data_IF_274423597346
#
_entry.id   IF_274423597346
#
_cell.length_a   1.000
_cell.length_b   1.000
_cell.length_c   1.000
_cell.angle_alpha   90.00
_cell.angle_beta   90.00
_cell.angle_gamma   90.00
#
_symmetry.space_group_name_H-M   'P 1'
#
loop_
_entity.id
_entity.type
_entity.pdbx_description
1 polymer ?
#
# COMPACT_ATOMS: atom_id res chain seq x y z
N UNK A 1 15.09 -18.77 -2.30
CA UNK A 1 16.30 -17.86 -2.64
C UNK A 1 15.04 -17.16 -3.78
N UNK A 2 14.62 -17.49 -4.92
CA UNK A 2 13.95 -17.17 -5.65
C UNK A 2 12.94 -16.50 -5.54
N UNK A 3 12.10 -16.78 -4.65
CA UNK A 3 10.55 -15.92 -3.67
C UNK A 3 11.20 -14.77 -3.31
N UNK A 4 11.81 -14.71 -2.15
CA UNK A 4 12.62 -13.82 -1.54
C UNK A 4 13.00 -12.37 -2.86
N UNK A 5 13.74 -13.01 -3.87
CA UNK A 5 14.04 -12.30 -4.58
C UNK A 5 12.94 -11.34 -5.30
N UNK A 6 11.50 -12.40 -5.37
CA UNK A 6 10.82 -12.11 -6.42
C UNK A 6 9.80 -10.88 -5.11
N UNK A 7 10.06 -11.33 -3.93
CA UNK A 7 9.11 -10.60 -3.37
C UNK A 7 9.69 -9.16 -2.81
N UNK A 8 11.03 -8.69 -2.92
CA UNK A 8 12.07 -7.87 -3.04
C UNK A 8 11.89 -6.76 -4.36
N UNK A 9 11.34 -7.65 -5.07
CA UNK A 9 11.75 -7.04 -7.10
C UNK A 9 9.88 -6.35 -6.49
N UNK A 10 8.95 -6.98 -6.27
CA UNK A 10 7.62 -6.64 -6.28
C UNK A 10 7.26 -5.04 -5.10
N UNK A 11 8.23 -5.19 -3.98
CA UNK A 11 8.45 -4.33 -3.25
C UNK A 11 8.73 -3.45 -4.26
N UNK A 12 9.92 -2.82 -4.63
CA UNK A 12 10.49 -2.24 -5.27
C UNK A 12 9.76 -1.70 -6.02
N UNK A 13 8.84 -1.69 -6.95
CA UNK A 13 8.26 -1.64 -7.95
C UNK A 13 6.86 -1.29 -7.41
N UNK A 14 6.40 -1.36 -6.52
CA UNK A 14 5.00 -1.14 -5.96
C UNK A 14 5.37 0.31 -5.18
N UNK A 15 4.84 1.41 -6.21
CA UNK A 15 4.95 3.01 -5.45
C UNK A 15 4.11 3.42 -5.83
N UNK A 16 3.57 4.45 -5.38
CA UNK A 16 2.41 5.52 -5.66
C UNK A 16 3.24 6.76 -5.90
N UNK A 17 3.24 7.74 -7.16
CA UNK A 17 3.54 8.94 -6.89
C UNK A 17 2.70 10.03 -6.13
N UNK A 18 3.77 11.18 -5.44
CA UNK A 18 3.14 12.02 -4.51
C UNK A 18 3.71 12.86 -4.88
N UNK A 19 3.09 14.17 -5.14
CA UNK A 19 3.03 15.57 -5.84
C UNK A 19 3.32 16.52 -3.99
N UNK A 20 4.27 17.29 -4.08
CA UNK A 20 4.26 17.90 -2.95
C UNK A 20 5.06 19.55 -3.19
N UNK A 21 4.51 20.50 -2.27
CA UNK A 21 5.30 21.54 -3.09
C UNK A 21 6.33 21.94 -1.15
N UNK A 22 7.23 22.49 -1.81
CA UNK A 22 8.11 23.01 -0.33
C UNK A 22 8.23 24.34 -0.88
N UNK A 23 8.94 24.89 0.39
CA UNK A 23 9.24 26.15 0.81
C UNK A 23 10.51 26.75 0.01
N UNK A 24 10.47 27.07 -0.38
CA UNK A 24 12.19 27.29 -1.44
C UNK A 24 13.44 27.37 -0.67
N UNK A 25 13.45 27.73 0.65
CA UNK A 25 14.58 27.91 1.59
C UNK A 25 14.71 26.44 1.96
N UNK A 26 13.45 25.48 2.05
CA UNK A 26 14.21 24.58 2.35
C UNK A 26 13.77 23.53 1.62
N UNK A 27 13.87 23.70 -0.10
CA UNK A 27 14.56 22.97 -1.20
C UNK A 27 16.04 23.77 -1.62
N UNK A 28 16.29 24.66 -0.99
CA UNK A 28 17.67 25.12 -1.20
C UNK A 28 18.94 24.19 -0.32
N UNK A 29 18.12 24.07 1.01
CA UNK A 29 18.77 23.58 1.99
C UNK A 29 19.49 21.96 1.77
N UNK A 30 18.35 21.59 1.12
CA UNK A 30 18.57 20.00 0.42
C UNK A 30 19.37 20.56 -0.98
N UNK A 31 19.57 21.20 -1.79
CA UNK A 31 20.07 20.85 -3.11
C UNK A 31 21.57 21.20 -2.23
N UNK A 32 21.69 21.85 -1.26
CA UNK A 32 23.06 22.57 -0.20
C UNK A 32 23.84 20.98 0.02
N UNK A 33 23.04 20.50 0.75
CA UNK A 33 23.24 18.72 1.22
C UNK A 33 23.94 17.90 0.41
N UNK A 34 22.74 17.99 -1.02
CA UNK A 34 23.47 17.54 -2.30
C UNK A 34 24.70 17.30 -2.25
N UNK A 35 24.81 18.68 -2.79
CA UNK A 35 26.06 19.59 -3.12
C UNK A 35 26.92 18.68 -2.72
N UNK A 36 27.12 19.24 -1.29
CA UNK A 36 28.11 18.55 -0.01
C UNK A 36 28.29 17.24 -0.06
N UNK A 37 27.90 16.46 -1.05
CA UNK A 37 27.56 15.01 -0.61
C UNK A 37 26.85 14.36 0.29
N UNK A 38 25.99 15.14 0.93
CA UNK A 38 25.74 14.17 2.13
C UNK A 38 24.72 13.28 1.50
N UNK A 39 24.00 13.15 0.00
CA UNK A 39 22.31 12.78 -0.41
C UNK A 39 23.04 12.53 -1.86
N UNK A 40 22.68 11.39 -2.59
CA UNK A 40 22.71 11.58 -4.18
C UNK A 40 22.16 12.29 -4.49
N UNK A 41 21.24 12.77 -4.38
CA UNK A 41 20.08 13.66 -5.01
C UNK A 41 18.62 14.00 -4.26
N UNK A 42 18.15 15.03 -4.73
CA UNK A 42 16.53 15.49 -4.17
C UNK A 42 16.12 14.11 -3.33
N UNK A 43 15.60 13.51 -4.28
CA UNK A 43 15.00 12.13 -4.04
C UNK A 43 15.34 10.93 -2.42
N UNK A 44 16.95 10.80 -3.06
CA UNK A 44 17.59 10.25 -1.64
C UNK A 44 17.51 10.82 -0.48
N UNK A 45 17.44 12.62 -0.27
CA UNK A 45 17.72 12.96 1.05
C UNK A 45 15.97 12.86 1.27
N UNK A 46 15.02 13.04 0.69
CA UNK A 46 13.63 13.08 0.49
C UNK A 46 12.86 11.61 1.25
N UNK A 47 13.59 10.50 0.76
CA UNK A 47 12.87 9.39 1.63
C UNK A 47 13.78 9.04 2.35
N UNK A 48 15.24 9.40 2.43
CA UNK A 48 15.61 8.83 4.19
C UNK A 48 15.34 9.71 5.06
N UNK A 49 14.41 11.18 5.02
CA UNK A 49 14.03 11.57 5.94
C UNK A 49 12.31 11.18 5.92
N UNK A 50 12.08 10.66 5.05
CA UNK A 50 10.74 10.07 5.40
C UNK A 50 10.85 8.91 6.42
N UNK A 51 11.74 7.86 6.01
CA UNK A 51 12.01 6.40 6.60
C UNK A 51 12.24 6.84 8.29
N UNK A 52 12.96 8.32 8.30
CA UNK A 52 13.85 8.19 9.58
C UNK A 52 12.46 9.00 10.53
N UNK A 53 11.05 9.66 10.24
CA UNK A 53 10.62 10.22 10.34
C UNK A 53 9.41 8.85 11.06
N UNK A 54 9.16 8.17 9.90
CA UNK A 54 7.99 7.03 10.08
C UNK A 54 8.74 6.11 11.19
N UNK A 55 10.01 5.82 11.45
CA UNK A 55 10.81 5.45 12.20
C UNK A 55 10.54 5.83 13.89
N UNK A 56 10.56 7.40 14.02
CA UNK A 56 10.54 7.75 15.31
C UNK A 56 8.38 7.96 15.46
N UNK A 57 7.90 7.17 14.62
CA UNK A 57 6.69 6.85 15.03
C UNK A 57 5.87 5.55 14.84
N UNK A 58 7.21 4.91 14.48
CA UNK A 58 6.77 2.81 14.53
C UNK A 58 5.91 2.67 15.59
N UNK A 59 6.16 3.05 17.00
CA UNK A 59 5.58 1.90 18.18
C UNK A 59 4.00 2.73 17.66
N UNK A 60 3.89 4.05 17.79
CA UNK A 60 2.60 3.92 17.21
C UNK A 60 1.63 3.52 15.91
N UNK A 61 2.26 3.41 15.13
CA UNK A 61 2.02 2.46 13.96
C UNK A 61 1.97 1.33 14.11
N UNK A 62 2.30 0.21 14.68
CA UNK A 62 2.32 -0.89 15.20
C UNK A 62 0.87 -0.95 16.20
N UNK A 63 0.71 -0.32 16.74
CA UNK A 63 -0.45 -0.48 18.35
C UNK A 63 -1.53 -0.35 16.95
N UNK A 64 -1.67 0.81 16.44
CA UNK A 64 -2.73 1.15 15.41
C UNK A 64 -3.17 0.02 14.90
N UNK A 65 -1.95 -0.85 14.20
CA UNK A 65 -2.41 -1.74 13.22
C UNK A 65 -2.80 -3.25 14.07
N UNK A 66 -2.25 -3.22 14.95
CA UNK A 66 -2.85 -3.93 16.05
C UNK A 66 -4.08 -3.67 16.61
N UNK A 67 -4.64 -2.91 17.04
CA UNK A 67 -6.00 -2.06 17.72
C UNK A 67 -6.73 -2.58 16.98
N UNK A 68 -6.86 -2.14 15.31
CA UNK A 68 -7.57 -2.13 14.44
C UNK A 68 -7.72 -3.58 13.31
N UNK A 69 -6.95 -4.46 13.83
CA UNK A 69 -6.61 -5.84 12.86
C UNK A 69 -6.24 -5.30 11.76
N UNK A 70 -5.45 -4.51 11.27
CA UNK A 70 -4.96 -4.38 10.22
C UNK A 70 -3.65 -4.76 9.74
N UNK A 71 -3.50 -5.39 8.13
CA UNK A 71 -2.40 -5.73 7.73
C UNK A 71 -1.70 -5.04 7.24
N UNK A 72 0.18 -4.72 7.63
CA UNK A 72 0.89 -4.54 7.21
C UNK A 72 1.71 -4.69 6.44
N UNK A 73 2.07 -4.21 5.14
CA UNK A 73 2.12 -4.23 3.56
C UNK A 73 1.63 -4.85 2.57
N UNK A 74 1.93 -6.13 1.98
CA UNK A 74 1.35 -5.89 0.91
C UNK A 74 0.10 -7.31 1.12
N UNK A 75 -1.23 -7.18 0.02
CA UNK A 75 -2.32 -7.96 0.89
C UNK A 75 -2.53 -8.46 -1.12
N UNK A 76 -2.45 -9.69 -1.41
CA UNK A 76 -3.08 -10.02 -2.51
C UNK A 76 -4.27 -10.82 -2.63
N UNK A 77 -5.34 -10.79 -3.44
CA UNK A 77 -6.23 -11.22 -3.34
C UNK A 77 -6.78 -11.98 -4.52
N UNK A 78 -6.03 -12.97 -4.48
CA UNK A 78 -6.86 -13.89 -5.55
C UNK A 78 -7.89 -14.75 -6.25
N UNK A 79 -8.50 -14.93 -7.20
CA UNK A 79 -9.44 -15.41 -7.34
C UNK A 79 -9.71 -16.52 -7.15
N UNK A 80 -8.98 -17.44 -6.53
CA UNK A 80 -9.50 -18.99 -5.71
C UNK A 80 -9.35 -18.30 -3.90
N UNK A 81 -9.13 -17.25 -3.57
CA UNK A 81 -8.93 -17.12 -2.36
C UNK A 81 -10.82 -16.79 -2.58
N UNK A 82 -11.62 -16.01 -3.32
CA UNK A 82 -12.50 -15.62 -3.36
C UNK A 82 -13.71 -16.64 -3.21
N UNK A 83 -13.30 -17.88 -4.33
CA UNK A 83 -13.99 -18.77 -4.51
C UNK A 83 -13.92 -19.59 -3.17
N UNK A 84 -12.90 -19.39 -2.41
CA UNK A 84 -12.62 -20.50 -1.10
C UNK A 84 -14.08 -19.92 -0.29
N UNK A 85 -13.73 -18.39 -0.06
CA UNK A 85 -14.45 -17.63 0.81
C UNK A 85 -16.53 -17.67 -0.05
N UNK A 86 -16.36 -17.72 -1.08
CA UNK A 86 -18.04 -18.08 -1.38
C UNK A 86 -17.97 -19.44 -0.93
N UNK A 87 -17.33 -20.48 -1.38
CA UNK A 87 -17.42 -21.91 -0.95
C UNK A 87 -17.86 -22.01 0.57
N UNK A 88 -16.90 -21.41 1.68
CA UNK A 88 -17.48 -21.64 2.70
C UNK A 88 -18.66 -20.44 3.03
N UNK A 89 -19.09 -19.88 2.64
CA UNK A 89 -20.40 -18.96 3.13
C UNK A 89 -19.91 -17.97 3.89
N UNK A 90 -18.98 -17.47 3.92
CA UNK A 90 -17.76 -16.21 4.43
C UNK A 90 -17.76 -14.87 4.23
N UNK A 91 -17.84 -13.57 4.19
CA UNK A 91 -17.54 -12.58 3.06
C UNK A 91 -16.06 -12.22 3.94
N UNK A 92 -15.35 -11.83 3.27
CA UNK A 92 -13.64 -11.32 3.42
C UNK A 92 -13.63 -9.60 4.07
N UNK A 93 -13.28 -9.20 4.54
CA UNK A 93 -12.56 -7.59 5.45
C UNK A 93 -11.63 -7.58 4.61
N UNK A 94 -11.29 -6.41 3.73
CA UNK A 94 -9.95 -5.90 3.50
C UNK A 94 -9.31 -5.16 4.32
N UNK A 95 -8.74 -4.96 5.07
CA UNK A 95 -8.01 -4.04 5.95
C UNK A 95 -6.56 -3.96 6.43
N UNK A 96 -5.95 -3.22 4.74
CA UNK A 96 -4.38 -3.17 4.40
C UNK A 96 -4.08 -1.56 4.72
N UNK A 97 -2.65 -1.25 5.73
CA UNK A 97 -2.16 -0.36 5.29
C UNK A 97 -0.86 -0.58 4.57
N UNK A 98 -0.37 -0.19 3.08
CA UNK A 98 0.18 -0.98 2.17
C UNK A 98 -0.14 -0.65 0.78
N UNK A 99 -0.23 -1.95 0.37
CA UNK A 99 -0.63 -1.78 -0.97
C UNK A 99 -1.94 -3.46 -0.63
N UNK A 100 -3.10 -2.80 -1.23
CA UNK A 100 -4.26 -4.33 -1.36
C UNK A 100 -4.58 -4.77 -2.99
N UNK A 101 -4.66 -5.84 -3.27
CA UNK A 101 -4.44 -5.76 -5.26
C UNK A 101 -5.49 -6.84 -5.01
N UNK A 102 -6.52 -6.48 -5.95
CA UNK A 102 -7.32 -7.85 -6.61
C UNK A 102 -6.81 -8.01 -7.66
N UNK A 103 -6.91 -9.64 -7.84
CA UNK A 103 -6.10 -10.18 -9.62
C UNK A 103 -7.40 -9.65 -10.42
N UNK A 104 -6.61 -9.68 -11.49
CA UNK A 104 -7.39 -9.05 -12.70
C UNK A 104 -8.02 -9.61 -13.34
N UNK A 105 -8.02 -11.26 -13.14
CA UNK A 105 -9.00 -12.65 -13.50
C UNK A 105 -10.57 -12.52 -12.63
N UNK A 106 -10.61 -11.75 -11.61
CA UNK A 106 -11.75 -11.70 -10.60
C UNK A 106 -12.42 -10.98 -11.27
N UNK A 107 -14.19 -11.31 -11.37
CA UNK A 107 -14.90 -10.75 -11.90
C UNK A 107 -15.78 -9.78 -10.66
N UNK A 108 -16.77 -8.94 -11.19
CA UNK A 108 -17.73 -8.10 -10.32
C UNK A 108 -18.43 -8.73 -9.49
N UNK A 109 -19.28 -9.89 -10.32
CA UNK A 109 -20.01 -10.68 -9.58
C UNK A 109 -19.08 -11.00 -8.41
N UNK A 110 -17.96 -11.65 -8.31
CA UNK A 110 -17.33 -12.44 -7.53
C UNK A 110 -17.05 -11.64 -5.69
N UNK A 111 -16.74 -10.62 -6.53
CA UNK A 111 -16.33 -9.78 -5.07
C UNK A 111 -17.33 -9.20 -4.44
N UNK A 112 -18.24 -9.17 -5.49
CA UNK A 112 -19.75 -8.45 -4.48
C UNK A 112 -20.33 -9.44 -3.38
N UNK A 113 -20.14 -10.72 -4.08
CA UNK A 113 -20.32 -12.00 -3.27
C UNK A 113 -19.77 -12.58 -2.21
N UNK A 114 -18.14 -12.13 -1.71
CA UNK A 114 -17.28 -12.64 -1.01
C UNK A 114 -16.69 -11.02 -0.13
N UNK A 115 -16.83 -10.04 -0.64
CA UNK A 115 -15.94 -8.86 -0.58
C UNK A 115 -17.02 -7.57 0.90
N UNK A 116 -16.65 -8.11 1.47
CA UNK A 116 -17.83 -7.47 2.74
C UNK A 116 -17.55 -5.67 2.43
N UNK A 117 -16.12 -5.53 2.83
CA UNK A 117 -15.60 -4.32 3.21
C UNK A 117 -14.07 -4.08 2.30
N UNK A 118 -13.46 -3.05 2.34
CA UNK A 118 -12.25 -2.52 1.88
C UNK A 118 -12.05 -1.19 2.64
N UNK A 119 -10.73 -1.16 3.45
CA UNK A 119 -10.53 -0.49 4.10
C UNK A 119 -8.83 -0.46 3.81
N UNK A 120 -8.41 0.41 2.78
CA UNK A 120 -6.88 0.63 2.48
C UNK A 120 -6.58 1.95 2.95
N UNK A 121 -4.98 2.20 3.65
CA UNK A 121 -4.33 3.29 3.52
C UNK A 121 -3.35 2.63 2.99
N UNK A 122 -3.11 3.73 1.64
CA UNK A 122 -1.72 3.22 0.68
C UNK A 122 -2.43 3.41 -0.56
N UNK A 123 -2.12 2.13 -1.26
CA UNK A 123 -2.82 1.98 -2.74
C UNK A 123 -3.37 0.92 -2.73
N UNK A 124 -4.85 1.11 -3.54
CA UNK A 124 -5.32 -0.22 -4.02
C UNK A 124 -5.89 -0.87 -5.17
N UNK A 125 -5.03 -1.26 -6.06
CA UNK A 125 -5.24 -2.04 -7.03
C UNK A 125 -6.34 -2.99 -7.33
N UNK A 126 -7.17 -2.75 -8.54
CA UNK A 126 -7.95 -3.43 -8.83
C UNK A 126 -8.65 -2.70 -10.10
N UNK A 127 -9.34 -3.54 -10.92
CA UNK A 127 -9.79 -3.31 -12.48
C UNK A 127 -10.85 -2.38 -12.13
N UNK A 128 -11.22 -1.41 -12.99
CA UNK A 128 -12.28 -0.16 -12.76
C UNK A 128 -13.62 -0.98 -12.30
N UNK A 129 -13.71 -2.60 -13.03
CA UNK A 129 -15.02 -2.93 -12.87
C UNK A 129 -15.35 -3.40 -11.70
N UNK A 130 -14.11 -4.02 -11.13
CA UNK A 130 -14.15 -4.53 -9.52
C UNK A 130 -14.00 -3.37 -8.76
N UNK A 131 -13.43 -2.32 -9.00
CA UNK A 131 -13.51 -0.91 -8.12
C UNK A 131 -14.88 -0.19 -7.71
N UNK A 132 -15.60 -0.27 -8.70
CA UNK A 132 -17.26 0.06 -9.08
C UNK A 132 -17.71 -0.98 -8.33
N UNK A 133 -17.80 -2.32 -8.35
CA UNK A 133 -18.85 -2.99 -7.78
C UNK A 133 -18.61 -3.28 -6.58
N UNK A 134 -17.45 -2.45 -5.83
CA UNK A 134 -16.89 -2.39 -4.43
C UNK A 134 -17.37 -0.46 -4.23
N UNK A 135 -17.83 0.25 -5.06
CA UNK A 135 -17.52 1.76 -4.69
C UNK A 135 -18.47 2.00 -3.34
N UNK A 136 -19.61 1.03 -2.98
CA UNK A 136 -20.12 1.11 -2.00
C UNK A 136 -19.86 0.80 -0.45
N UNK A 137 -18.80 0.07 -0.46
CA UNK A 137 -17.95 -0.59 0.49
C UNK A 137 -16.38 -0.53 1.01
N UNK A 138 -15.93 0.85 -0.10
CA UNK A 138 -14.60 0.97 0.01
C UNK A 138 -14.92 2.02 1.08
N UNK A 139 -14.00 2.27 2.74
CA UNK A 139 -13.85 2.96 3.41
C UNK A 139 -13.27 4.13 3.39
#
# INVERSE_FOLDING_TARGET
MAAVSLEARARIGETEKLTINLGVVDLGQIDLLVQEGFYSNRTDLIRTAIRNQLAVHGEEVRRSVARRTLVLGLQHVGRADLERALSAGHMLQIQVVGLARIASDVSPELVRATIQSVEVLGAFHASTAVRNALADRIL
#
